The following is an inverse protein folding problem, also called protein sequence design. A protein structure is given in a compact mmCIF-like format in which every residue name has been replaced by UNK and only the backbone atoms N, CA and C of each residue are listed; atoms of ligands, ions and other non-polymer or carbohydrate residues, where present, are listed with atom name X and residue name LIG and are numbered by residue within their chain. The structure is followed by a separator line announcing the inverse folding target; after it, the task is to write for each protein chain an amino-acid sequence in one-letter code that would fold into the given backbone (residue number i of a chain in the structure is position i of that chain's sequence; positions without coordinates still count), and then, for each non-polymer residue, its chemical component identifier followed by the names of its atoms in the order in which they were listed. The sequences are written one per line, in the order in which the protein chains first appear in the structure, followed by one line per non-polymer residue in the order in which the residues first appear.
data_IF_490904223960
#
_entry.id   IF_490904223960
#
_cell.length_a   1.000
_cell.length_b   1.000
_cell.length_c   1.000
_cell.angle_alpha   90.00
_cell.angle_beta   90.00
_cell.angle_gamma   90.00
#
_symmetry.space_group_name_H-M   'P 1'
#
loop_
_entity.id
_entity.type
_entity.pdbx_description
1 polymer ?
#
# COMPACT_ATOMS: atom_id res chain seq x y z
N UNK A 1 15.47 -53.39 40.85
CA UNK A 1 16.44 -52.88 39.55
C UNK A 1 16.29 -51.01 39.26
N UNK A 2 17.25 -50.59 39.49
CA UNK A 2 17.60 -49.05 39.63
C UNK A 2 18.20 -48.85 38.14
N UNK A 3 16.44 -48.43 37.34
CA UNK A 3 17.59 -47.81 36.31
C UNK A 3 17.91 -46.43 36.50
N UNK A 4 19.06 -46.02 35.99
CA UNK A 4 19.42 -44.86 35.28
C UNK A 4 19.28 -44.08 34.72
N UNK A 5 18.06 -43.02 34.62
CA UNK A 5 17.92 -42.37 33.34
C UNK A 5 18.92 -41.06 33.74
N UNK A 6 19.81 -41.44 32.23
CA UNK A 6 21.01 -40.06 32.32
C UNK A 6 19.83 -39.01 31.55
N UNK A 7 19.77 -37.83 32.16
CA UNK A 7 19.11 -36.96 30.71
C UNK A 7 20.16 -35.79 30.62
N UNK A 8 20.78 -35.93 29.18
CA UNK A 8 21.53 -35.03 28.55
C UNK A 8 21.17 -33.77 27.97
N UNK A 9 21.27 -33.17 29.15
CA UNK A 9 20.38 -31.42 28.82
C UNK A 9 21.70 -31.16 28.27
N UNK A 10 21.51 -30.51 26.35
CA UNK A 10 21.91 -29.92 25.67
C UNK A 10 22.08 -28.95 25.83
N UNK A 11 23.05 -28.22 26.37
CA UNK A 11 23.61 -27.07 26.72
C UNK A 11 23.36 -25.81 25.67
N UNK A 12 22.59 -25.09 25.84
CA UNK A 12 22.26 -24.06 24.89
C UNK A 12 23.64 -23.22 24.64
N UNK A 13 24.36 -23.40 25.65
CA UNK A 13 25.45 -22.09 24.86
C UNK A 13 26.85 -22.17 24.47
N UNK A 14 26.50 -23.20 23.39
CA UNK A 14 27.59 -23.65 22.41
C UNK A 14 27.59 -22.41 21.70
N UNK A 15 28.93 -21.36 21.76
CA UNK A 15 28.64 -20.42 21.22
C UNK A 15 28.97 -20.73 19.50
N UNK A 16 27.92 -20.26 18.65
CA UNK A 16 28.03 -21.00 17.14
C UNK A 16 27.65 -19.34 16.58
N UNK A 17 28.62 -19.29 15.42
CA UNK A 17 28.42 -18.36 14.53
C UNK A 17 26.95 -18.44 13.64
N UNK A 18 26.01 -17.73 14.28
CA UNK A 18 24.57 -17.74 13.59
C UNK A 18 24.45 -17.50 12.33
N UNK A 19 23.53 -18.41 11.56
CA UNK A 19 23.73 -18.36 10.25
C UNK A 19 21.89 -18.08 9.71
N UNK A 20 21.93 -16.42 9.83
CA UNK A 20 21.05 -16.02 9.43
C UNK A 20 19.87 -16.21 7.97
N UNK A 21 18.51 -16.39 8.17
CA UNK A 21 17.97 -16.31 6.80
C UNK A 21 17.89 -15.03 6.94
N UNK A 22 17.50 -14.63 5.40
CA UNK A 22 16.65 -13.18 5.19
C UNK A 22 16.14 -12.59 5.87
N UNK A 23 15.82 -11.29 6.10
CA UNK A 23 14.83 -10.40 6.95
C UNK A 23 13.75 -11.03 6.37
N UNK A 24 12.17 -11.32 6.98
CA UNK A 24 10.89 -11.21 6.51
C UNK A 24 10.27 -10.10 6.96
N UNK A 25 9.47 -9.52 6.47
CA UNK A 25 8.73 -8.57 6.77
C UNK A 25 7.51 -9.20 7.52
N UNK A 26 6.70 -8.93 8.59
CA UNK A 26 5.75 -9.27 9.45
C UNK A 26 4.46 -8.87 8.67
N UNK A 27 4.25 -7.63 8.13
CA UNK A 27 3.31 -6.87 8.22
C UNK A 27 2.16 -7.15 9.12
N UNK A 28 2.72 -6.58 10.01
CA UNK A 28 1.59 -5.88 11.26
C UNK A 28 1.87 -4.34 11.87
N UNK A 29 2.48 -3.31 11.02
CA UNK A 29 2.00 -1.98 10.95
C UNK A 29 0.35 -1.99 11.14
N UNK A 30 0.69 -0.35 12.15
CA UNK A 30 -1.04 0.16 12.43
C UNK A 30 -0.41 1.42 12.18
N UNK A 31 -2.42 1.72 11.64
CA UNK A 31 -2.12 3.08 11.07
C UNK A 31 -3.96 3.31 11.86
N UNK A 32 -3.92 4.14 12.59
CA UNK A 32 -5.52 4.86 12.72
C UNK A 32 -5.26 6.34 12.86
N UNK A 33 -4.15 7.13 12.95
CA UNK A 33 -4.10 8.74 12.59
C UNK A 33 -2.75 9.04 12.38
N UNK A 34 -2.72 10.29 11.73
CA UNK A 34 -0.96 10.60 11.63
C UNK A 34 -0.24 10.77 13.01
N UNK A 35 -1.63 11.02 14.13
CA UNK A 35 -0.73 10.75 15.53
C UNK A 35 -0.86 9.61 16.10
N UNK A 36 -1.12 8.95 15.74
CA UNK A 36 -1.34 7.11 16.33
C UNK A 36 -1.47 6.47 15.25
N UNK A 37 -0.04 5.83 15.32
CA UNK A 37 0.53 4.76 14.00
C UNK A 37 1.72 4.01 14.45
N UNK A 38 1.69 3.09 14.31
CA UNK A 38 3.06 1.92 14.47
C UNK A 38 3.39 1.31 13.45
N UNK A 39 4.94 1.61 13.01
CA UNK A 39 5.48 0.84 11.87
C UNK A 39 5.54 -0.56 12.46
N UNK A 40 5.60 -1.22 11.11
CA UNK A 40 5.61 -3.19 11.33
C UNK A 40 7.07 -3.31 11.94
N UNK A 41 7.55 -4.78 11.74
CA UNK A 41 8.12 -5.57 12.77
C UNK A 41 8.42 -6.22 11.04
N UNK A 42 9.85 -6.75 11.06
CA UNK A 42 10.72 -7.64 10.43
C UNK A 42 11.49 -8.63 11.47
N UNK A 43 11.37 -10.39 10.61
CA UNK A 43 12.20 -11.28 11.61
C UNK A 43 12.99 -12.16 10.90
N UNK A 44 14.21 -12.45 11.49
CA UNK A 44 15.07 -13.52 10.60
C UNK A 44 15.35 -14.70 11.85
N UNK A 45 15.12 -15.67 11.20
CA UNK A 45 15.73 -17.04 12.50
C UNK A 45 17.35 -17.93 11.69
N UNK A 46 17.98 -18.04 12.86
CA UNK A 46 19.33 -18.45 12.56
C UNK A 46 18.76 -20.07 12.14
N UNK A 47 19.15 -20.57 11.15
CA UNK A 47 18.82 -21.97 10.63
C UNK A 47 19.57 -23.05 11.27
N UNK A 48 20.43 -22.85 12.13
CA UNK A 48 21.30 -24.00 12.97
C UNK A 48 20.75 -24.06 14.42
N UNK A 49 19.78 -23.04 14.93
CA UNK A 49 19.58 -23.50 16.47
C UNK A 49 18.30 -22.71 16.37
N UNK A 50 17.80 -22.24 15.98
CA UNK A 50 16.33 -21.59 15.62
C UNK A 50 16.17 -20.49 16.36
N UNK A 51 17.05 -19.88 16.88
CA UNK A 51 17.10 -18.65 16.90
C UNK A 51 16.33 -17.54 16.14
N UNK A 52 15.83 -16.40 16.36
CA UNK A 52 15.08 -15.33 15.87
C UNK A 52 15.06 -14.47 16.57
N UNK A 53 15.30 -12.97 16.00
CA UNK A 53 15.83 -11.38 15.98
C UNK A 53 14.53 -11.10 15.15
N UNK A 54 13.90 -9.69 15.80
CA UNK A 54 12.92 -8.82 15.18
C UNK A 54 13.38 -7.51 15.27
N UNK A 55 13.35 -6.93 14.46
CA UNK A 55 13.54 -5.55 14.17
C UNK A 55 12.55 -4.53 13.88
N UNK A 56 12.26 -3.03 14.14
CA UNK A 56 11.56 -1.88 13.33
C UNK A 56 11.67 -2.51 12.00
N UNK A 57 10.73 -2.17 11.17
CA UNK A 57 10.70 -2.57 9.80
C UNK A 57 10.35 -0.20 8.99
N UNK A 58 10.82 0.31 9.54
CA UNK A 58 10.26 1.77 9.50
C UNK A 58 9.73 2.60 8.16
N UNK A 59 8.62 3.34 8.72
CA UNK A 59 8.05 4.30 7.77
C UNK A 59 6.87 3.20 6.89
N UNK A 60 6.53 2.02 7.37
CA UNK A 60 5.24 0.65 6.80
C UNK A 60 4.39 1.76 7.09
N UNK A 61 3.94 2.13 8.47
CA UNK A 61 2.76 2.37 8.19
C UNK A 61 2.21 3.79 7.74
N UNK A 62 3.58 4.53 6.82
CA UNK A 62 3.19 5.39 6.11
C UNK A 62 3.07 5.19 4.72
N UNK A 63 3.57 3.91 4.16
CA UNK A 63 3.07 3.30 2.99
C UNK A 63 1.43 3.13 2.74
N UNK A 64 1.02 4.30 2.50
CA UNK A 64 -0.56 4.21 2.64
C UNK A 64 -0.98 5.88 1.80
N UNK A 65 -2.11 5.47 0.93
CA UNK A 65 -2.53 6.82 0.45
C UNK A 65 -2.92 7.91 1.29
N UNK A 66 -2.62 9.28 0.53
CA UNK A 66 -2.68 10.46 1.14
C UNK A 66 -3.97 11.11 0.65
N UNK A 67 -4.53 10.59 -0.90
CA UNK A 67 -5.51 10.94 -1.21
C UNK A 67 -6.21 10.15 -2.92
N UNK A 68 -7.26 10.64 -3.69
CA UNK A 68 -6.89 10.12 -4.43
C UNK A 68 -7.87 11.65 -5.55
N UNK A 69 -7.50 11.01 -7.00
CA UNK A 69 -8.09 11.88 -7.85
C UNK A 69 -8.61 10.99 -9.10
N UNK A 70 -9.73 11.78 -10.01
CA UNK A 70 -10.09 11.49 -11.37
C UNK A 70 -9.23 12.36 -11.98
N UNK A 71 -8.96 11.43 -13.41
CA UNK A 71 -8.48 12.09 -14.40
C UNK A 71 -9.27 11.64 -15.71
N UNK A 72 -9.94 12.62 -16.35
CA UNK A 72 -11.05 12.56 -17.68
C UNK A 72 -9.93 13.05 -18.87
N UNK A 73 -9.10 12.12 -19.55
CA UNK A 73 -8.40 12.82 -20.55
C UNK A 73 -8.99 11.70 -21.56
N UNK A 74 -7.90 11.21 -22.26
CA UNK A 74 -7.97 9.80 -23.58
C UNK A 74 -8.84 8.70 -22.90
N UNK A 75 -8.59 8.53 -21.15
CA UNK A 75 -9.41 7.42 -20.47
C UNK A 75 -9.05 8.17 -19.14
N UNK A 76 -10.37 7.08 -18.36
CA UNK A 76 -10.59 7.45 -17.33
C UNK A 76 -9.26 7.24 -16.45
N UNK A 77 -8.95 7.56 -15.57
CA UNK A 77 -7.47 7.54 -15.05
C UNK A 77 -8.22 7.81 -13.11
N UNK A 78 -7.69 6.58 -12.48
CA UNK A 78 -8.24 6.91 -10.76
C UNK A 78 -6.34 6.91 -10.51
N UNK A 79 -6.13 7.96 -9.93
CA UNK A 79 -4.79 8.47 -9.67
C UNK A 79 -5.22 8.61 -7.94
N UNK A 80 -4.23 8.18 -7.47
CA UNK A 80 -3.87 7.58 -5.71
C UNK A 80 -2.48 8.59 -5.62
N UNK A 81 -2.14 9.08 -4.58
CA UNK A 81 -0.92 9.50 -4.04
C UNK A 81 -0.20 9.47 -2.72
N UNK A 82 0.95 9.19 -2.73
CA UNK A 82 1.85 9.13 -1.27
C UNK A 82 2.91 10.56 -0.98
N UNK A 83 3.03 10.55 -0.45
CA UNK A 83 4.08 11.48 0.26
C UNK A 83 5.56 11.48 -0.57
N UNK A 84 6.12 12.11 -1.00
CA UNK A 84 7.46 12.05 -2.07
C UNK A 84 8.35 11.62 -0.27
N UNK A 85 8.55 11.68 0.14
CA UNK A 85 9.88 11.41 1.12
C UNK A 85 9.61 10.03 1.69
N UNK A 86 8.72 9.82 1.68
CA UNK A 86 8.19 7.92 1.50
C UNK A 86 8.93 7.14 0.63
N UNK A 87 8.34 7.49 -0.84
CA UNK A 87 9.10 7.39 -2.19
C UNK A 87 10.39 7.43 -2.16
N UNK A 88 11.26 8.34 -1.47
CA UNK A 88 12.29 8.61 -1.58
C UNK A 88 13.27 7.59 -0.17
N UNK A 89 12.51 7.40 0.51
CA UNK A 89 12.86 6.32 1.82
C UNK A 89 13.48 4.73 1.03
N UNK A 90 12.02 4.82 0.41
CA UNK A 90 12.58 3.14 0.06
C UNK A 90 13.61 3.53 -1.60
N UNK A 91 14.13 1.92 -1.73
CA UNK A 91 14.91 1.74 -3.04
C UNK A 91 13.78 2.32 -4.10
N UNK A 92 12.81 1.07 -3.74
CA UNK A 92 11.78 1.12 -5.06
C UNK A 92 10.34 1.02 -4.23
N UNK A 93 9.48 1.86 -5.04
CA UNK A 93 8.07 2.38 -4.51
C UNK A 93 7.22 1.99 -5.50
N UNK A 94 5.66 1.23 -5.52
CA UNK A 94 4.89 1.01 -6.36
C UNK A 94 3.46 0.58 -5.22
N UNK A 95 2.32 0.68 -6.32
CA UNK A 95 1.10 0.07 -5.74
C UNK A 95 0.81 -1.16 -6.46
N UNK A 96 0.05 -1.40 -6.08
CA UNK A 96 -0.72 -2.60 -6.65
C UNK A 96 -2.36 -2.21 -6.77
N UNK A 97 -2.82 -2.08 -7.88
CA UNK A 97 -4.03 -2.33 -8.13
C UNK A 97 -4.89 -3.06 -8.57
N UNK A 98 -5.57 -3.98 -7.89
CA UNK A 98 -6.74 -4.92 -8.00
C UNK A 98 -8.03 -4.50 -7.75
N UNK A 99 -8.49 -5.14 -9.61
CA UNK A 99 -9.83 -5.44 -9.67
C UNK A 99 -10.32 -6.30 -10.88
N UNK A 100 -11.68 -6.88 -10.00
CA UNK A 100 -11.83 -8.07 -11.15
C UNK A 100 -11.23 -9.17 -11.27
N UNK A 101 -10.50 -9.30 -10.10
CA UNK A 101 -9.15 -10.26 -9.81
C UNK A 101 -7.85 -10.40 -10.42
N UNK A 102 -7.69 -9.29 -11.34
CA UNK A 102 -6.65 -8.57 -11.97
C UNK A 102 -5.79 -7.65 -11.38
N UNK A 103 -4.48 -8.34 -11.11
CA UNK A 103 -3.31 -6.98 -10.15
C UNK A 103 -2.50 -6.23 -11.54
N UNK A 104 -2.44 -4.86 -10.99
CA UNK A 104 -1.59 -4.13 -12.16
C UNK A 104 -0.63 -3.59 -10.78
N UNK A 105 1.08 -3.81 -10.88
CA UNK A 105 1.64 -3.07 -10.81
C UNK A 105 1.98 -1.28 -11.68
N UNK A 106 2.11 -0.34 -10.12
CA UNK A 106 1.95 0.86 -10.46
C UNK A 106 2.87 1.38 -10.11
N UNK A 107 3.89 2.09 -10.84
CA UNK A 107 5.10 2.94 -10.60
C UNK A 107 4.37 4.53 -10.63
N UNK A 108 5.29 5.60 -9.59
CA UNK A 108 4.89 6.95 -10.14
C UNK A 108 5.40 7.56 -11.22
N UNK A 109 4.12 8.23 -11.65
CA UNK A 109 4.13 8.43 -13.07
C UNK A 109 4.92 9.58 -12.98
N UNK A 110 6.02 10.04 -12.66
CA UNK A 110 6.86 11.45 -12.82
C UNK A 110 5.64 12.56 -12.49
N UNK A 111 4.80 12.53 -12.64
CA UNK A 111 3.78 13.39 -12.21
C UNK A 111 3.97 13.85 -10.69
N UNK A 112 4.11 15.28 -9.97
CA UNK A 112 3.93 15.70 -8.94
C UNK A 112 2.71 16.27 -8.48
N UNK A 113 2.21 16.43 -6.99
CA UNK A 113 1.27 17.30 -5.87
C UNK A 113 1.56 17.73 -5.68
N UNK A 114 1.44 19.42 -5.05
CA UNK A 114 2.33 20.18 -4.18
C UNK A 114 0.89 21.09 -3.41
N UNK A 115 0.83 20.37 -2.10
CA UNK A 115 -0.10 20.91 -1.71
C UNK A 115 0.14 20.95 0.37
N UNK A 116 -0.06 22.15 0.91
CA UNK A 116 0.79 22.89 1.95
C UNK A 116 1.73 22.05 2.11
N UNK A 117 2.93 22.58 1.43
CA UNK A 117 4.23 22.54 1.74
C UNK A 117 4.86 20.98 1.23
N UNK A 118 3.48 19.90 1.31
CA UNK A 118 4.27 18.54 1.22
C UNK A 118 4.35 18.36 -0.25
N UNK A 119 4.72 17.34 -0.96
CA UNK A 119 5.31 17.03 -2.11
C UNK A 119 4.44 15.57 -2.30
N UNK A 120 3.83 15.10 -2.85
CA UNK A 120 3.07 13.82 -3.11
C UNK A 120 3.70 12.94 -4.61
N UNK A 121 3.98 11.94 -5.02
CA UNK A 121 3.94 11.18 -5.95
C UNK A 121 2.69 10.74 -6.42
N UNK A 122 2.55 10.40 -8.04
CA UNK A 122 1.08 9.99 -8.70
C UNK A 122 1.24 9.05 -8.93
N UNK A 123 0.21 8.31 -8.52
CA UNK A 123 0.09 6.90 -9.39
C UNK A 123 -1.08 6.96 -9.84
N UNK A 124 -0.71 6.75 -11.25
CA UNK A 124 -1.95 6.70 -12.00
C UNK A 124 -2.44 5.13 -12.78
N UNK A 125 -3.65 5.00 -12.24
CA UNK A 125 -4.30 3.90 -12.69
C UNK A 125 -5.36 4.00 -13.86
N UNK A 126 -4.82 3.80 -15.31
CA UNK A 126 -5.79 3.81 -16.31
C UNK A 126 -6.55 2.84 -16.92
N UNK A 127 -7.38 3.28 -17.87
CA UNK A 127 -8.25 1.88 -18.27
C UNK A 127 -9.75 1.91 -17.77
N UNK A 128 -9.71 2.71 -16.55
CA UNK A 128 -11.36 2.14 -16.17
C UNK A 128 -12.30 2.68 -17.41
N UNK A 129 -13.38 1.92 -17.89
CA UNK A 129 -14.09 1.88 -18.86
C UNK A 129 -15.27 2.67 -18.08
N UNK A 130 -16.03 4.22 -18.40
CA UNK A 130 -17.23 4.30 -18.07
C UNK A 130 -18.34 3.39 -17.53
N UNK A 131 -18.59 1.58 -18.03
CA UNK A 131 -19.21 0.75 -17.60
C UNK A 131 -18.77 0.24 -15.91
N UNK A 132 -17.25 0.41 -15.80
CA UNK A 132 -16.47 0.03 -14.47
C UNK A 132 -16.45 1.13 -14.14
N UNK A 133 -17.16 2.62 -13.35
CA UNK A 133 -16.92 3.15 -12.64
C UNK A 133 -17.13 2.66 -11.53
N UNK A 134 -18.23 2.02 -11.30
CA UNK A 134 -18.22 1.74 -10.13
C UNK A 134 -17.31 0.11 -9.67
N UNK A 135 -16.57 0.01 -9.95
CA UNK A 135 -15.47 -1.29 -9.79
C UNK A 135 -14.74 -0.51 -8.34
N UNK A 136 -14.88 -1.97 -7.79
CA UNK A 136 -13.97 -1.80 -6.45
C UNK A 136 -12.78 -1.47 -6.99
N UNK A 137 -11.50 -0.81 -6.59
CA UNK A 137 -10.05 -0.83 -6.85
C UNK A 137 -9.47 -0.99 -5.55
N UNK A 138 -9.13 -2.15 -5.26
CA UNK A 138 -8.16 -2.77 -4.12
C UNK A 138 -6.84 -2.09 -4.42
N UNK A 139 -6.56 -1.08 -3.73
CA UNK A 139 -4.95 -0.42 -3.89
C UNK A 139 -4.18 -0.62 -2.51
N UNK A 140 -2.77 -0.95 -2.64
CA UNK A 140 -2.05 -1.61 -1.48
C UNK A 140 -0.48 -0.87 -2.15
N UNK A 141 0.03 -0.04 -0.93
CA UNK A 141 1.53 0.23 -1.51
C UNK A 141 2.41 -0.81 -1.21
N UNK A 142 3.80 -0.92 -1.87
CA UNK A 142 4.52 -1.95 -1.33
C UNK A 142 5.68 -0.61 -1.34
N UNK A 143 6.94 -0.65 -0.68
CA UNK A 143 8.33 -0.33 -0.80
C UNK A 143 9.02 -1.43 -0.49
N UNK A 144 10.26 -1.17 -1.10
CA UNK A 144 11.44 -1.95 -1.34
C UNK A 144 12.66 -1.23 -0.57
N UNK A 145 13.10 -2.10 0.19
CA UNK A 145 14.03 -1.76 1.01
C UNK A 145 15.12 -2.20 1.48
N UNK A 146 16.78 -2.25 0.92
CA UNK A 146 17.70 -3.28 1.40
C UNK A 146 17.19 -5.04 1.11
N UNK A 147 16.83 -5.13 0.13
CA UNK A 147 16.29 -6.11 -0.61
C UNK A 147 14.58 -6.66 0.30
N UNK A 148 14.62 -6.17 1.03
CA UNK A 148 13.31 -6.44 1.98
C UNK A 148 12.30 -5.78 1.26
N UNK A 149 10.59 -6.29 1.08
CA UNK A 149 9.58 -6.27 0.44
C UNK A 149 9.07 -5.58 1.79
N UNK A 150 8.16 -4.49 1.68
CA UNK A 150 7.45 -4.03 2.71
C UNK A 150 6.00 -3.39 2.29
N UNK A 151 4.95 -3.46 3.02
CA UNK A 151 3.78 -3.27 2.74
C UNK A 151 2.80 -2.60 3.73
N UNK A 152 1.90 -1.23 2.87
CA UNK A 152 0.74 -0.67 4.18
C UNK A 152 -0.51 -1.59 3.78
N UNK A 153 -1.20 -1.06 4.45
CA UNK A 153 -2.74 -1.58 4.56
C UNK A 153 -3.60 -1.55 3.07
N UNK A 154 -4.11 -2.68 2.56
CA UNK A 154 -4.70 -2.53 1.58
C UNK A 154 -6.09 -1.40 1.60
N UNK A 155 -6.75 -0.73 0.69
CA UNK A 155 -7.97 -0.17 0.86
C UNK A 155 -8.71 -0.32 -0.59
N UNK A 156 -9.98 0.05 -0.64
CA UNK A 156 -10.67 -0.20 -1.78
C UNK A 156 -11.24 1.14 -2.43
N UNK A 157 -11.35 1.76 -3.47
CA UNK A 157 -11.50 2.79 -4.10
C UNK A 157 -12.24 2.55 -5.66
N UNK A 158 -13.25 3.61 -5.55
CA UNK A 158 -13.61 3.21 -6.83
C UNK A 158 -13.91 5.09 -7.66
N UNK A 159 -13.99 5.06 -8.97
CA UNK A 159 -14.24 6.20 -9.63
C UNK A 159 -15.54 6.86 -9.03
N UNK A 160 -16.61 6.18 -8.81
CA UNK A 160 -18.10 6.16 -8.38
C UNK A 160 -17.86 6.90 -6.63
N UNK A 161 -17.05 6.55 -6.01
CA UNK A 161 -16.59 7.13 -4.67
C UNK A 161 -16.01 8.39 -4.76
N UNK A 162 -15.26 8.63 -5.60
CA UNK A 162 -14.30 10.14 -6.25
C UNK A 162 -15.54 10.78 -6.11
N UNK A 163 -16.52 10.44 -7.65
CA UNK A 163 -17.70 11.24 -8.13
C UNK A 163 -18.85 11.96 -6.66
N UNK A 164 -19.02 10.81 -6.14
CA UNK A 164 -19.47 11.26 -4.78
C UNK A 164 -19.27 12.08 -3.69
N UNK A 165 -17.49 11.85 -3.62
CA UNK A 165 -17.09 12.69 -2.81
C UNK A 165 -17.22 13.89 -3.20
N UNK A 166 -16.41 14.17 -4.37
CA UNK A 166 -16.75 15.48 -5.31
C UNK A 166 -17.82 16.29 -5.40
N UNK A 167 -18.89 15.62 -5.36
CA UNK A 167 -20.59 15.94 -5.66
C UNK A 167 -20.98 16.56 -4.23
N UNK A 168 -20.58 16.13 -3.48
CA UNK A 168 -20.95 16.40 -2.21
C UNK A 168 -19.90 17.38 -1.10
N UNK A 169 -18.68 17.77 -1.96
CA UNK A 169 -18.64 19.05 -1.37
C UNK A 169 -18.44 20.20 -2.23
N UNK A 170 -18.75 21.19 -1.16
CA UNK A 170 -18.93 22.63 -1.47
C UNK A 170 -18.52 23.56 -2.33
N UNK A 171 -17.21 23.17 -1.95
CA UNK A 171 -16.28 23.81 -3.03
C UNK A 171 -15.81 23.65 -3.99
N UNK A 172 -16.42 22.47 -4.83
CA UNK A 172 -16.19 21.91 -6.10
C UNK A 172 -17.23 22.85 -7.04
N UNK A 173 -16.39 23.12 -8.17
CA UNK A 173 -17.64 23.97 -9.33
C UNK A 173 -18.30 23.32 -9.90
N UNK A 174 -19.41 24.47 -10.46
CA UNK A 174 -20.77 23.62 -10.73
C UNK A 174 -20.51 23.27 -12.03
N UNK A 175 -19.11 23.45 -12.36
CA UNK A 175 -18.97 22.74 -14.58
C UNK A 175 -18.13 21.04 -13.80
N UNK A 176 -17.76 20.98 -12.76
CA UNK A 176 -17.33 20.05 -12.35
C UNK A 176 -18.11 19.07 -11.82
N UNK A 177 -19.06 19.70 -10.84
CA UNK A 177 -20.30 18.58 -10.81
C UNK A 177 -21.20 17.89 -11.88
N UNK A 178 -21.14 19.08 -12.75
CA UNK A 178 -22.60 18.49 -14.23
C UNK A 178 -21.57 17.83 -14.65
N UNK A 179 -20.33 17.60 -15.23
CA UNK A 179 -19.60 16.98 -15.96
C UNK A 179 -19.33 15.61 -15.24
N UNK A 180 -19.56 15.45 -14.05
CA UNK A 180 -18.88 14.11 -13.07
C UNK A 180 -20.89 13.76 -13.29
N UNK A 181 -21.78 13.97 -13.18
CA UNK A 181 -23.14 13.50 -13.27
C UNK A 181 -23.32 13.09 -14.34
N UNK A 182 -22.59 13.71 -15.44
CA UNK A 182 -22.69 13.41 -17.39
C UNK A 182 -22.08 12.22 -17.43
N UNK A 183 -20.87 12.09 -16.21
CA UNK A 183 -20.10 10.64 -16.72
C UNK A 183 -20.79 9.55 -16.10
N UNK A 184 -21.72 9.71 -15.49
CA UNK A 184 -22.33 8.62 -14.64
C UNK A 184 -23.68 7.98 -15.24
N UNK A 185 -24.46 8.97 -15.91
CA UNK A 185 -25.32 8.79 -16.97
C UNK A 185 -24.94 7.84 -18.15
N UNK A 186 -23.82 8.49 -18.92
CA UNK A 186 -22.74 7.75 -19.79
C UNK A 186 -22.11 6.59 -19.40
N UNK A 187 -21.97 6.22 -18.30
CA UNK A 187 -21.47 5.13 -17.76
C UNK A 187 -22.52 3.99 -17.88
N UNK A 188 -24.07 4.27 -17.48
CA UNK A 188 -24.83 3.75 -17.19
C UNK A 188 -25.59 3.47 -18.44
N UNK A 189 -25.73 4.41 -19.48
CA UNK A 189 -26.43 4.18 -21.07
C UNK A 189 -25.23 3.28 -21.48
N UNK A 190 -23.82 3.16 -21.35
CA UNK A 190 -23.16 2.16 -21.73
C UNK A 190 -23.57 0.19 -21.57
N UNK A 191 -24.12 0.24 -19.93
CA UNK A 191 -24.45 -1.19 -19.97
C UNK A 191 -25.61 -1.78 -20.13
N UNK A 192 -26.37 -1.48 -21.73
CA UNK A 192 -27.07 -1.59 -22.23
C UNK A 192 -26.96 -2.65 -23.47
#
# INVERSE_FOLDING_TARGET
DGTVVTYYYKNKNEEHTHTWSAWKYNNDAVYNSSSDYKDGTQTRTCSACGESETKEAPNTALLRRRGNALSLESSITLATYITKDVVDYYDEVYAEFTRNGKTEKVYPSGKTLTSNSIVYCIFDYTGISPQALGDDVSITFYGVKDGVTYNGNAYKYSATDYIKSTLNKPTSSAKLKTLLVDLVYYGEACQV
#
